data_IF_777299244106
#
_entry.id   IF_777299244106
#
_cell.length_a   1.000
_cell.length_b   1.000
_cell.length_c   1.000
_cell.angle_alpha   90.00
_cell.angle_beta   90.00
_cell.angle_gamma   90.00
#
_symmetry.space_group_name_H-M   'P 1'
#
loop_
_entity.id
_entity.type
_entity.pdbx_description
1 polymer ?
#
# COMPACT_ATOMS: atom_id res chain seq x y z
N UNK A 1 -20.13 5.78 -25.89
CA UNK A 1 -20.99 7.07 -26.22
C UNK A 1 -22.16 6.69 -26.98
N UNK A 2 -23.73 6.70 -26.51
CA UNK A 2 -24.70 6.83 -27.82
C UNK A 2 -24.42 8.23 -28.65
N UNK A 3 -25.36 8.04 -29.72
CA UNK A 3 -25.58 9.39 -30.68
C UNK A 3 -26.26 10.28 -29.66
N UNK A 4 -27.36 10.43 -28.87
CA UNK A 4 -28.00 11.58 -28.26
C UNK A 4 -26.86 12.01 -26.56
N UNK A 5 -26.03 11.67 -26.67
CA UNK A 5 -25.09 11.88 -25.60
C UNK A 5 -25.35 11.41 -24.65
N UNK A 6 -25.68 10.23 -24.48
CA UNK A 6 -25.60 8.96 -23.02
C UNK A 6 -24.46 8.54 -23.01
N UNK A 7 -24.02 7.79 -22.14
CA UNK A 7 -22.52 7.40 -21.82
C UNK A 7 -23.39 5.93 -21.12
N UNK A 8 -22.68 4.92 -21.85
CA UNK A 8 -23.12 3.67 -21.55
C UNK A 8 -21.72 2.45 -21.17
N UNK A 9 -22.34 1.67 -20.37
CA UNK A 9 -21.10 0.90 -20.14
C UNK A 9 -21.90 -1.01 -20.88
N UNK A 10 -21.58 -1.50 -21.39
CA UNK A 10 -21.71 -2.33 -22.33
C UNK A 10 -21.06 -3.83 -22.07
N UNK A 11 -20.99 -4.80 -20.61
CA UNK A 11 -19.74 -5.53 -20.07
C UNK A 11 -20.56 -7.11 -20.25
N UNK A 12 -19.54 -7.96 -19.97
CA UNK A 12 -20.00 -9.47 -20.32
C UNK A 12 -18.43 -10.00 -19.52
N UNK A 13 -19.55 -11.19 -18.46
CA UNK A 13 -19.15 -12.27 -18.05
C UNK A 13 -19.27 -13.65 -18.65
N UNK A 14 -18.27 -14.87 -18.53
CA UNK A 14 -18.01 -15.99 -18.66
C UNK A 14 -19.38 -16.77 -18.66
N UNK A 15 -20.15 -17.60 -19.80
CA UNK A 15 -21.49 -17.59 -19.70
C UNK A 15 -22.47 -17.52 -19.44
N UNK A 16 -22.33 -15.68 -19.49
CA UNK A 16 -23.30 -14.61 -19.89
C UNK A 16 -23.63 -14.11 -20.87
N UNK A 17 -24.98 -13.63 -20.94
CA UNK A 17 -25.16 -12.34 -22.61
C UNK A 17 -24.51 -11.11 -21.97
N UNK A 18 -24.23 -10.30 -22.95
CA UNK A 18 -24.12 -8.49 -22.91
C UNK A 18 -25.07 -8.43 -22.01
N UNK A 19 -24.64 -7.47 -21.65
CA UNK A 19 -25.66 -6.73 -19.96
C UNK A 19 -25.01 -5.13 -20.44
N UNK A 20 -26.06 -4.41 -20.10
CA UNK A 20 -25.97 -2.87 -19.95
C UNK A 20 -26.64 -2.17 -19.29
N UNK A 21 -25.87 -1.20 -18.81
CA UNK A 21 -26.37 0.35 -18.05
C UNK A 21 -26.10 1.60 -18.07
N UNK A 22 -26.99 2.36 -18.43
CA UNK A 22 -26.43 3.72 -18.55
C UNK A 22 -25.83 4.46 -17.60
N UNK A 23 -24.64 4.85 -18.09
CA UNK A 23 -23.93 5.45 -16.80
C UNK A 23 -24.38 7.18 -16.55
N UNK A 24 -24.53 7.73 -17.67
CA UNK A 24 -25.43 9.23 -17.68
C UNK A 24 -26.32 9.08 -18.83
N UNK A 25 -27.49 9.88 -18.55
CA UNK A 25 -28.43 10.18 -19.13
C UNK A 25 -27.91 10.88 -20.93
N UNK A 26 -29.11 10.54 -21.67
CA UNK A 26 -28.70 11.57 -23.10
C UNK A 26 -28.26 12.99 -22.58
N UNK A 27 -27.97 13.52 -23.47
CA UNK A 27 -27.00 15.03 -23.57
C UNK A 27 -26.15 15.24 -22.58
N UNK A 28 -25.76 14.27 -21.70
CA UNK A 28 -24.36 14.30 -20.41
C UNK A 28 -23.00 14.49 -21.39
N UNK A 29 -23.23 13.95 -22.58
CA UNK A 29 -21.30 13.76 -23.01
C UNK A 29 -21.83 14.51 -24.15
N UNK A 30 -20.44 15.70 -24.41
CA UNK A 30 -19.75 15.77 -26.19
C UNK A 30 -20.20 14.79 -26.91
N UNK A 31 -21.38 14.28 -27.79
CA UNK A 31 -20.51 13.83 -29.31
C UNK A 31 -19.58 13.72 -29.96
N UNK A 32 -18.64 14.75 -29.65
CA UNK A 32 -17.62 14.80 -30.71
C UNK A 32 -16.03 14.93 -29.89
N UNK A 33 -16.17 14.52 -28.36
CA UNK A 33 -14.76 13.88 -27.81
C UNK A 33 -14.64 12.87 -27.82
N UNK A 34 -13.57 12.32 -27.28
CA UNK A 34 -13.52 10.96 -26.56
C UNK A 34 -14.38 10.25 -25.36
N UNK A 35 -13.91 9.12 -24.67
CA UNK A 35 -14.42 8.52 -23.28
C UNK A 35 -13.23 7.74 -22.88
N UNK A 36 -12.74 8.16 -22.36
CA UNK A 36 -11.66 6.93 -21.16
C UNK A 36 -11.79 6.28 -20.06
N UNK A 37 -11.17 5.08 -20.07
CA UNK A 37 -11.54 4.09 -19.35
C UNK A 37 -10.39 3.65 -18.62
N UNK A 38 -10.20 2.88 -16.80
CA UNK A 38 -8.80 2.18 -16.77
C UNK A 38 -9.72 1.73 -15.49
N UNK A 39 -9.35 0.46 -15.42
CA UNK A 39 -9.24 -0.35 -14.19
C UNK A 39 -8.36 -0.07 -13.21
N UNK A 40 -7.83 0.54 -12.22
CA UNK A 40 -6.42 0.81 -11.08
C UNK A 40 -6.47 -0.47 -10.36
N UNK A 41 -7.43 -0.92 -9.82
CA UNK A 41 -7.45 -2.24 -8.97
C UNK A 41 -8.40 -3.29 -9.49
N UNK A 42 -8.11 -4.70 -9.68
CA UNK A 42 -9.15 -5.61 -9.72
C UNK A 42 -10.81 -4.99 -8.72
N UNK A 43 -11.89 -5.50 -9.40
CA UNK A 43 -12.77 -4.82 -9.33
C UNK A 43 -13.32 -3.57 -9.26
N UNK A 44 -12.37 -2.61 -9.75
CA UNK A 44 -13.01 -1.78 -9.90
C UNK A 44 -12.99 -1.09 -11.41
N UNK A 45 -13.41 0.22 -11.70
CA UNK A 45 -13.49 0.78 -13.21
C UNK A 45 -13.40 1.87 -12.78
N UNK A 46 -13.01 3.07 -13.77
CA UNK A 46 -13.32 4.45 -13.55
C UNK A 46 -13.32 5.36 -15.50
N UNK A 47 -14.16 5.98 -15.75
CA UNK A 47 -14.49 6.40 -16.88
C UNK A 47 -14.58 7.95 -17.04
N UNK A 48 -14.06 8.33 -17.70
CA UNK A 48 -13.61 10.12 -18.23
C UNK A 48 -14.81 9.94 -19.32
N UNK A 49 -15.24 11.01 -19.46
CA UNK A 49 -15.80 11.94 -20.44
C UNK A 49 -15.85 13.38 -20.35
N UNK A 50 -15.99 14.28 -21.84
CA UNK A 50 -16.47 15.59 -21.54
C UNK A 50 -17.64 15.64 -21.74
N UNK A 51 -18.66 16.91 -21.33
CA UNK A 51 -19.76 17.38 -21.23
C UNK A 51 -20.00 18.45 -22.32
N UNK A 52 -20.91 18.84 -23.09
CA UNK A 52 -21.28 19.73 -23.91
C UNK A 52 -20.36 21.14 -23.52
N UNK A 53 -20.83 21.23 -22.48
CA UNK A 53 -20.03 22.59 -21.48
C UNK A 53 -18.91 22.96 -21.17
N UNK A 54 -17.71 21.37 -22.09
CA UNK A 54 -16.67 21.47 -21.67
C UNK A 54 -16.19 21.32 -20.55
N UNK A 55 -16.86 20.56 -19.41
CA UNK A 55 -16.83 19.90 -18.00
C UNK A 55 -16.27 18.59 -18.30
N UNK A 56 -15.46 18.38 -17.45
CA UNK A 56 -14.54 16.84 -17.17
C UNK A 56 -15.56 16.03 -16.67
N UNK A 57 -16.29 14.67 -16.97
CA UNK A 57 -17.21 13.89 -15.68
C UNK A 57 -16.36 13.14 -15.43
N UNK A 58 -16.27 12.20 -14.39
CA UNK A 58 -16.11 11.03 -13.54
C UNK A 58 -17.07 10.10 -13.63
N UNK A 59 -16.85 8.65 -13.93
CA UNK A 59 -18.05 7.71 -13.50
C UNK A 59 -17.15 6.64 -13.15
N UNK A 60 -17.41 6.00 -11.75
CA UNK A 60 -16.55 5.01 -10.88
C UNK A 60 -17.52 3.65 -10.57
N UNK A 61 -16.96 2.84 -10.59
CA UNK A 61 -17.58 1.68 -9.81
C UNK A 61 -16.39 0.68 -9.03
N UNK A 62 -17.05 0.19 -8.14
CA UNK A 62 -16.62 -0.51 -7.70
C UNK A 62 -17.33 -2.05 -6.93
N UNK A 63 -16.47 -3.01 -7.40
CA UNK A 63 -17.28 -4.35 -7.09
C UNK A 63 -18.35 -4.17 -6.05
N UNK A 64 -19.80 -4.70 -5.75
CA UNK A 64 -20.56 -4.57 -4.88
C UNK A 64 -20.99 -3.33 -4.63
N UNK A 65 -20.89 -2.41 -5.26
CA UNK A 65 -21.57 -0.75 -5.52
C UNK A 65 -22.18 -0.70 -6.55
N UNK A 66 -22.90 0.57 -6.74
CA UNK A 66 -23.61 0.86 -7.65
C UNK A 66 -22.48 2.16 -8.75
N UNK A 67 -22.93 2.31 -9.73
CA UNK A 67 -22.31 3.08 -10.26
C UNK A 67 -22.11 4.61 -9.83
N UNK A 68 -21.42 5.84 -9.75
CA UNK A 68 -20.78 6.94 -8.80
C UNK A 68 -20.59 7.98 -9.62
N UNK A 69 -20.41 8.89 -9.38
CA UNK A 69 -19.40 9.83 -10.16
C UNK A 69 -19.74 11.27 -9.61
N UNK A 70 -18.94 12.24 -10.21
CA UNK A 70 -18.53 13.68 -10.02
C UNK A 70 -17.75 14.61 -11.16
N UNK A 71 -18.12 15.71 -10.68
CA UNK A 71 -17.62 16.82 -11.71
C UNK A 71 -16.13 16.43 -11.62
N UNK A 72 -15.01 16.00 -12.14
CA UNK A 72 -13.62 16.24 -12.34
C UNK A 72 -13.31 17.88 -12.66
N UNK A 73 -13.51 18.26 -13.73
CA UNK A 73 -12.96 19.46 -13.68
C UNK A 73 -14.05 21.03 -14.50
N UNK A 74 -14.69 21.79 -14.35
CA UNK A 74 -15.89 22.51 -14.21
C UNK A 74 -16.35 23.06 -15.49
N UNK A 75 -17.27 23.60 -15.80
CA UNK A 75 -17.53 23.76 -17.14
C UNK A 75 -16.73 24.80 -17.79
N UNK A 76 -16.23 24.83 -18.99
CA UNK A 76 -15.14 25.26 -20.01
C UNK A 76 -13.87 25.11 -19.45
N UNK A 77 -13.26 23.41 -18.86
CA UNK A 77 -12.40 23.09 -18.79
C UNK A 77 -11.74 22.70 -19.44
N UNK A 78 -12.25 22.17 -20.71
CA UNK A 78 -11.52 21.17 -21.93
C UNK A 78 -12.30 21.61 -23.15
N UNK A 79 -11.48 21.65 -24.06
CA UNK A 79 -12.22 21.43 -25.77
C UNK A 79 -13.23 20.66 -26.12
N UNK A 80 -14.06 21.10 -26.21
CA UNK A 80 -15.53 19.62 -26.99
C UNK A 80 -15.51 19.27 -27.98
N UNK A 81 -13.97 19.10 -28.62
CA UNK A 81 -13.67 18.55 -29.34
C UNK A 81 -12.51 17.28 -29.60
N UNK A 82 -11.94 17.36 -28.57
CA UNK A 82 -10.73 16.61 -28.43
C UNK A 82 -10.84 15.56 -27.61
N UNK A 83 -10.25 14.39 -27.72
CA UNK A 83 -10.33 13.07 -26.62
C UNK A 83 -9.82 13.49 -25.36
N UNK A 84 -10.22 12.41 -24.28
CA UNK A 84 -9.81 11.75 -23.15
C UNK A 84 -8.80 10.92 -23.06
N UNK A 85 -7.34 11.14 -22.29
CA UNK A 85 -6.80 9.78 -22.49
C UNK A 85 -6.20 9.85 -20.93
N UNK A 86 -6.25 8.20 -20.30
CA UNK A 86 -6.39 8.00 -19.35
C UNK A 86 -5.47 6.87 -18.89
N UNK A 87 -4.32 6.53 -18.07
CA UNK A 87 -4.06 5.65 -17.56
C UNK A 87 -3.61 5.21 -15.84
N UNK A 88 -3.77 3.69 -15.57
CA UNK A 88 -3.52 3.53 -14.21
C UNK A 88 -2.04 2.65 -14.74
N UNK A 89 -1.02 3.24 -13.92
CA UNK A 89 0.35 2.80 -14.13
C UNK A 89 1.05 1.57 -12.87
N UNK A 90 0.66 1.93 -11.84
CA UNK A 90 0.54 0.96 -10.86
C UNK A 90 -1.21 0.85 -10.53
N UNK A 91 -1.01 -0.28 -9.60
CA UNK A 91 -1.98 -0.36 -8.55
C UNK A 91 -2.68 0.73 -7.66
N UNK A 92 -4.22 1.56 -7.64
CA UNK A 92 -4.03 2.30 -6.71
C UNK A 92 -4.01 3.69 -7.66
N UNK A 93 -3.12 3.68 -8.77
CA UNK A 93 -3.06 5.07 -9.45
C UNK A 93 -4.00 5.31 -10.59
N UNK A 94 -4.26 6.68 -10.53
CA UNK A 94 -4.64 6.68 -12.43
C UNK A 94 -4.64 8.33 -12.69
N UNK A 95 -4.10 8.67 -13.84
CA UNK A 95 -3.62 10.06 -14.01
C UNK A 95 -5.04 10.11 -15.43
N UNK A 96 -5.18 11.26 -16.03
CA UNK A 96 -6.15 11.51 -17.27
C UNK A 96 -5.58 12.70 -17.62
N UNK A 97 -5.64 12.65 -18.85
CA UNK A 97 -5.33 14.22 -19.76
C UNK A 97 -6.39 14.17 -21.10
N UNK A 98 -6.73 15.65 -20.98
CA UNK A 98 -7.66 16.38 -22.12
C UNK A 98 -6.82 17.63 -21.97
N UNK A 99 -7.46 17.57 -23.51
CA UNK A 99 -7.58 18.98 -24.40
C UNK A 99 -7.95 20.35 -23.70
N UNK A 100 -7.38 21.46 -23.27
CA UNK A 100 -8.19 22.12 -22.58
C UNK A 100 -8.82 23.65 -23.09
N UNK A 101 -9.81 23.98 -22.93
CA UNK A 101 -10.19 25.28 -24.42
C UNK A 101 -9.33 26.23 -24.79
N UNK A 102 -8.46 26.15 -24.06
CA UNK A 102 -7.36 27.38 -24.35
C UNK A 102 -6.06 26.36 -25.40
N UNK A 103 -6.44 25.16 -25.82
CA UNK A 103 -5.84 23.92 -26.62
C UNK A 103 -4.31 23.62 -25.83
N UNK A 104 -3.95 23.96 -24.80
CA UNK A 104 -3.23 23.65 -23.59
C UNK A 104 -3.50 21.88 -23.51
N UNK A 105 -2.73 21.21 -22.96
CA UNK A 105 -2.91 19.50 -22.16
C UNK A 105 -2.82 20.07 -20.83
N UNK A 106 -3.86 19.18 -20.24
CA UNK A 106 -4.29 19.55 -19.01
C UNK A 106 -4.01 18.21 -18.35
N UNK A 107 -3.77 17.29 -17.27
CA UNK A 107 -3.52 16.97 -16.26
C UNK A 107 -4.19 17.08 -14.62
N UNK A 108 -4.49 15.38 -14.64
CA UNK A 108 -5.38 15.48 -13.50
C UNK A 108 -4.87 13.88 -12.75
N UNK A 109 -4.58 13.63 -12.13
CA UNK A 109 -4.01 12.53 -11.37
C UNK A 109 -4.53 11.94 -9.81
N UNK A 110 -4.82 10.49 -9.15
CA UNK A 110 -5.03 10.68 -8.00
C UNK A 110 -4.31 9.12 -8.07
N UNK A 111 -3.57 9.11 -6.02
CA UNK A 111 -3.01 8.21 -5.63
C UNK A 111 -3.93 7.95 -4.39
N UNK A 112 -4.03 6.14 -4.28
CA UNK A 112 -4.71 5.56 -3.15
C UNK A 112 -3.35 5.77 -1.82
N UNK A 113 -3.53 6.46 -0.75
CA UNK A 113 -2.54 6.77 -0.14
C UNK A 113 -3.39 6.23 1.47
N UNK A 114 -3.94 5.28 1.70
CA UNK A 114 -4.68 4.19 2.45
C UNK A 114 -3.08 3.34 3.15
N UNK A 115 -3.30 3.43 4.26
CA UNK A 115 -2.24 3.22 4.92
C UNK A 115 -2.99 1.76 6.19
N UNK A 116 -1.84 0.59 6.19
CA UNK A 116 -2.32 -0.29 7.38
C UNK A 116 -1.14 -0.37 7.86
N UNK A 117 -1.35 -0.20 9.73
CA UNK A 117 -0.32 -0.40 10.67
C UNK A 117 -0.43 -1.91 11.29
N UNK A 118 0.83 -2.20 11.41
CA UNK A 118 1.26 -3.40 12.48
C UNK A 118 1.99 -3.08 13.61
N UNK A 119 1.51 -3.58 14.61
CA UNK A 119 2.34 -3.39 15.92
C UNK A 119 2.47 -4.53 16.89
N UNK A 120 3.46 -4.60 17.22
CA UNK A 120 3.56 -5.23 18.28
C UNK A 120 4.68 -5.53 19.27
N UNK A 121 4.62 -5.76 20.53
CA UNK A 121 5.24 -5.81 21.76
C UNK A 121 6.38 -6.91 21.30
N UNK A 122 7.73 -6.75 21.72
CA UNK A 122 8.56 -7.87 21.64
C UNK A 122 9.11 -8.06 23.13
N UNK A 123 9.55 -8.98 23.29
CA UNK A 123 9.92 -9.41 24.96
C UNK A 123 10.80 -10.79 24.66
N UNK A 124 12.06 -10.97 25.05
CA UNK A 124 13.14 -11.81 25.65
C UNK A 124 12.98 -12.86 26.88
N UNK A 125 13.61 -13.84 27.13
CA UNK A 125 13.93 -14.46 28.62
C UNK A 125 15.01 -13.97 29.40
N UNK A 126 15.79 -12.75 28.71
CA UNK A 126 16.68 -11.85 29.28
C UNK A 126 16.29 -10.48 29.40
N UNK A 127 17.13 -9.53 30.18
CA UNK A 127 16.57 -8.26 30.37
C UNK A 127 16.10 -6.99 29.24
N UNK A 128 16.02 -7.78 28.01
CA UNK A 128 15.52 -6.76 26.99
C UNK A 128 14.18 -6.96 26.32
N UNK A 129 13.40 -5.81 25.90
CA UNK A 129 12.29 -6.07 25.59
C UNK A 129 11.91 -4.91 24.57
N UNK A 130 10.68 -4.40 23.95
CA UNK A 130 10.55 -3.20 22.85
C UNK A 130 9.53 -3.38 22.32
N UNK A 131 8.96 -2.76 20.96
CA UNK A 131 8.12 -3.04 20.11
C UNK A 131 8.45 -2.99 18.88
N UNK A 132 7.90 -3.19 17.74
CA UNK A 132 7.92 -3.15 16.47
C UNK A 132 6.76 -2.74 16.04
N UNK A 133 6.74 -1.34 14.96
CA UNK A 133 5.63 -1.17 13.99
C UNK A 133 6.45 -0.68 12.95
N UNK A 134 4.95 -1.32 11.98
CA UNK A 134 5.26 -1.53 10.27
C UNK A 134 4.01 -0.30 10.42
N UNK A 135 4.17 0.23 8.95
CA UNK A 135 3.20 1.28 8.22
C UNK A 135 2.95 0.80 7.09
N UNK A 136 2.20 0.28 6.73
CA UNK A 136 2.64 -0.07 4.94
C UNK A 136 1.42 0.57 4.62
N UNK A 137 1.04 1.46 3.12
CA UNK A 137 0.37 2.43 2.28
C UNK A 137 0.10 1.56 0.72
N UNK A 138 -1.14 1.85 0.46
CA UNK A 138 -1.36 1.93 -1.12
C UNK A 138 -0.04 2.46 -2.17
N UNK A 139 0.34 3.37 -2.25
CA UNK A 139 1.24 3.68 -3.24
C UNK A 139 2.66 3.68 -3.08
N UNK A 140 2.87 2.33 -1.83
CA UNK A 140 4.34 1.86 -2.04
C UNK A 140 5.23 1.90 -1.04
N UNK A 141 4.57 3.41 -0.01
CA UNK A 141 5.35 3.70 1.07
C UNK A 141 5.45 2.42 2.00
N UNK A 142 6.16 2.44 3.19
CA UNK A 142 6.50 1.68 3.99
C UNK A 142 7.34 2.57 5.20
N UNK A 143 6.71 2.67 6.00
CA UNK A 143 8.05 2.67 7.43
C UNK A 143 8.05 1.50 8.38
N UNK A 144 9.43 1.57 8.90
CA UNK A 144 9.56 0.11 9.84
C UNK A 144 10.15 0.88 11.32
N UNK A 145 9.69 0.77 12.32
CA UNK A 145 10.41 1.39 13.56
C UNK A 145 10.19 0.31 14.70
N UNK A 146 11.17 0.50 15.17
CA UNK A 146 11.45 -0.09 16.49
C UNK A 146 12.22 0.58 17.68
N UNK A 147 11.45 -0.44 18.97
CA UNK A 147 11.69 0.58 20.26
C UNK A 147 12.64 -0.92 20.50
N UNK A 148 13.62 -0.87 21.50
CA UNK A 148 14.17 -1.45 22.42
C UNK A 148 14.78 -1.15 23.51
N UNK A 149 14.45 -2.03 24.93
CA UNK A 149 14.69 -1.31 26.49
C UNK A 149 15.24 -2.03 27.24
N UNK A 150 16.21 -1.92 27.10
CA UNK A 150 17.46 -2.74 28.20
C UNK A 150 17.09 -2.56 30.05
N UNK A 151 16.49 -3.24 30.70
CA UNK A 151 16.18 -3.48 31.95
C UNK A 151 17.43 -4.09 33.20
N UNK A 152 18.55 -4.66 32.39
CA UNK A 152 19.36 -5.61 33.06
C UNK A 152 20.80 -4.84 33.06
N UNK A 153 21.08 -5.69 34.05
CA UNK A 153 23.10 -5.12 34.11
C UNK A 153 23.36 -4.77 33.37
N UNK A 154 24.13 -5.92 32.39
CA UNK A 154 24.59 -6.31 31.23
C UNK A 154 24.53 -5.42 29.72
N UNK A 155 25.37 -4.99 29.34
CA UNK A 155 25.31 -4.58 28.04
C UNK A 155 24.23 -5.62 26.90
N UNK A 156 23.43 -5.05 26.37
CA UNK A 156 22.82 -6.39 24.88
C UNK A 156 22.77 -5.77 23.97
N UNK A 157 23.36 -6.32 23.16
CA UNK A 157 23.52 -6.42 21.51
C UNK A 157 22.17 -7.42 21.04
N UNK A 158 21.37 -6.96 20.30
CA UNK A 158 19.74 -7.18 20.33
C UNK A 158 20.01 -7.25 18.65
N UNK A 159 18.57 -8.39 18.16
CA UNK A 159 18.29 -7.65 16.91
C UNK A 159 16.69 -7.87 16.77
N UNK A 160 15.59 -6.64 16.36
CA UNK A 160 14.34 -7.35 16.00
C UNK A 160 14.10 -7.39 14.47
N UNK A 161 12.81 -8.36 14.47
CA UNK A 161 12.90 -8.95 13.27
C UNK A 161 11.33 -9.17 12.97
N UNK A 162 10.96 -8.31 11.95
CA UNK A 162 9.33 -8.39 11.53
C UNK A 162 9.13 -9.04 10.26
N UNK A 163 7.61 -9.58 10.00
CA UNK A 163 6.91 -10.10 8.84
C UNK A 163 5.40 -10.32 8.64
N UNK A 164 5.25 -9.31 7.68
CA UNK A 164 3.91 -9.30 7.42
C UNK A 164 4.01 -10.29 6.24
N UNK A 165 2.96 -10.78 6.75
CA UNK A 165 2.51 -12.21 5.59
C UNK A 165 1.05 -11.58 4.55
N UNK A 166 1.11 -10.74 3.35
CA UNK A 166 0.21 -10.79 3.16
C UNK A 166 -0.97 -12.16 2.65
N UNK A 167 -1.96 -12.15 2.82
CA UNK A 167 -3.08 -13.24 2.53
C UNK A 167 -2.99 -14.52 1.01
N UNK A 168 -2.37 -13.77 0.10
CA UNK A 168 -2.18 -14.37 -1.14
C UNK A 168 -0.72 -15.84 -0.35
N UNK A 169 -0.11 -14.84 0.26
CA UNK A 169 1.33 -16.27 0.97
C UNK A 169 2.69 -15.31 0.40
N UNK A 170 2.49 -13.90 0.10
CA UNK A 170 3.64 -12.90 0.12
C UNK A 170 3.87 -12.36 1.58
N UNK A 171 5.03 -12.81 2.03
CA UNK A 171 5.87 -12.18 2.71
C UNK A 171 7.18 -10.96 2.77
N UNK A 172 6.81 -9.70 3.38
CA UNK A 172 7.20 -8.63 4.16
C UNK A 172 8.25 -8.70 4.94
N UNK A 173 9.49 -8.71 4.65
CA UNK A 173 10.35 -8.82 5.78
C UNK A 173 10.93 -7.57 6.46
N UNK A 174 11.53 -7.54 7.71
CA UNK A 174 12.23 -5.91 8.25
C UNK A 174 13.18 -6.37 9.39
N UNK A 175 14.30 -5.97 9.41
CA UNK A 175 14.83 -6.35 10.88
C UNK A 175 15.77 -4.98 11.05
N UNK A 176 16.60 -4.83 12.39
CA UNK A 176 17.01 -3.76 12.34
C UNK A 176 17.87 -4.49 13.97
N UNK A 177 19.42 -4.23 13.84
CA UNK A 177 20.10 -4.75 14.97
C UNK A 177 20.72 -3.55 15.93
N UNK A 178 20.43 -3.45 17.14
CA UNK A 178 21.34 -2.55 18.08
C UNK A 178 21.97 -2.86 18.99
N UNK A 179 21.90 -1.89 20.02
CA UNK A 179 22.81 -2.06 21.29
C UNK A 179 22.03 -1.10 22.18
N UNK A 180 21.81 -1.66 23.65
CA UNK A 180 21.52 -1.25 25.04
C UNK A 180 22.56 -1.01 25.60
N UNK A 181 22.58 -0.26 26.56
CA UNK A 181 23.51 -0.29 27.59
C UNK A 181 22.53 -0.32 29.08
N UNK A 182 23.62 -1.37 29.59
CA UNK A 182 23.21 -1.88 31.25
C UNK A 182 23.73 -1.36 32.03
N UNK A 183 22.61 -1.46 33.26
CA UNK A 183 23.06 -0.58 34.43
C UNK A 183 24.90 -0.20 34.49
N UNK A 184 25.52 -1.09 34.13
CA UNK A 184 27.14 -1.12 34.39
C UNK A 184 27.90 -0.07 33.66
N UNK A 185 27.07 0.57 32.84
CA UNK A 185 28.02 1.30 31.77
C UNK A 185 27.60 2.83 32.63
N UNK A 186 27.09 3.28 33.59
CA UNK A 186 26.90 4.06 33.55
C UNK A 186 27.99 4.28 35.18
N UNK A 187 28.59 3.53 35.21
CA UNK A 187 29.23 3.43 36.95
C UNK A 187 30.90 3.98 36.96
N UNK A 188 31.51 5.25 37.78
CA UNK A 188 30.85 5.01 38.48
C UNK A 188 30.01 6.40 38.61
N UNK A 189 30.17 7.11 37.51
CA UNK A 189 29.17 8.58 37.03
C UNK A 189 28.65 8.72 35.32
N UNK A 190 27.82 8.41 35.10
CA UNK A 190 27.00 7.94 33.93
C UNK A 190 25.88 7.65 33.63
N UNK A 191 25.03 8.20 33.04
CA UNK A 191 23.50 7.12 32.78
C UNK A 191 23.84 6.48 31.27
N UNK A 192 23.79 4.97 31.60
CA UNK A 192 23.38 4.05 30.67
C UNK A 192 22.18 4.42 29.17
N UNK A 193 23.16 4.76 28.33
CA UNK A 193 22.00 4.74 27.06
C UNK A 193 21.30 3.19 26.96
N UNK A 194 19.83 3.32 27.63
CA UNK A 194 19.44 1.89 27.75
C UNK A 194 18.37 1.77 26.79
N UNK A 195 18.02 2.58 25.61
CA UNK A 195 16.77 2.98 24.45
C UNK A 195 17.55 2.70 23.61
N UNK A 196 16.83 2.04 22.26
CA UNK A 196 17.44 2.00 21.37
C UNK A 196 15.98 2.23 19.73
N UNK A 197 15.76 3.50 19.50
CA UNK A 197 14.51 4.08 18.90
C UNK A 197 15.16 4.04 17.57
N UNK A 198 14.75 2.99 16.70
CA UNK A 198 14.99 2.96 15.13
C UNK A 198 13.87 3.13 14.68
N UNK A 199 13.77 4.02 12.99
CA UNK A 199 13.14 4.43 11.78
C UNK A 199 13.22 4.16 10.75
N UNK A 200 13.33 3.26 10.06
CA UNK A 200 13.41 3.32 8.59
C UNK A 200 12.26 3.64 7.59
N UNK A 201 12.47 4.12 6.38
CA UNK A 201 11.17 4.58 5.66
C UNK A 201 11.86 4.09 4.12
N UNK A 202 10.36 3.57 3.42
CA UNK A 202 10.61 3.37 2.25
C UNK A 202 10.29 2.98 1.14
N UNK A 203 10.20 2.83 -0.15
CA UNK A 203 8.80 2.47 -1.28
C UNK A 203 9.28 1.35 -2.00
N UNK A 204 8.07 0.64 -1.92
CA UNK A 204 8.13 -0.96 -2.97
C UNK A 204 6.72 -1.23 -3.03
N UNK A 205 6.98 -1.23 -4.70
CA UNK A 205 5.79 -1.25 -5.97
C UNK A 205 5.38 -2.43 -5.34
N UNK A 206 5.59 -3.44 -5.35
CA UNK A 206 5.36 -4.76 -4.00
C UNK A 206 4.13 -4.60 -3.56
N UNK A 207 4.29 -3.72 -2.65
CA UNK A 207 3.24 -3.46 -1.46
C UNK A 207 1.82 -2.37 -2.36
N UNK A 208 2.00 -2.05 -3.41
CA UNK A 208 0.68 -1.59 -4.17
C UNK A 208 0.32 -2.81 -4.64
N UNK A 209 1.52 -3.85 -5.23
CA UNK A 209 0.72 -5.05 -5.77
C UNK A 209 0.32 -6.01 -5.18
N UNK A 210 0.55 -5.74 -4.01
CA UNK A 210 -0.02 -6.62 -2.63
C UNK A 210 -1.60 -6.41 -1.81
N UNK A 211 -1.53 -4.86 -1.73
CA UNK A 211 -2.51 -4.02 -0.88
C UNK A 211 -3.41 -5.19 -0.66
N UNK A 212 -4.30 -5.87 -1.11
CA UNK A 212 -5.15 -6.24 -0.81
C UNK A 212 -5.21 -7.98 -0.22
N UNK A 213 -4.09 -8.19 -0.27
CA UNK A 213 -3.62 -9.33 1.04
C UNK A 213 -2.89 -8.84 1.84
N UNK A 214 -1.86 -7.61 1.70
CA UNK A 214 -2.01 -7.01 2.66
C UNK A 214 -3.05 -6.53 3.77
N UNK A 215 -3.93 -5.67 3.29
CA UNK A 215 -4.74 -5.42 4.56
C UNK A 215 -5.51 -6.52 5.45
N UNK A 216 -5.53 -7.52 4.97
CA UNK A 216 -6.13 -9.07 5.37
C UNK A 216 -4.86 -9.57 5.68
N UNK A 217 -3.61 -9.27 5.82
CA UNK A 217 -2.34 -10.18 6.46
C UNK A 217 -2.15 -10.38 7.93
N UNK A 218 -1.61 -11.20 8.25
CA UNK A 218 -0.92 -10.97 9.22
C UNK A 218 0.36 -10.33 9.91
N UNK A 219 0.65 -10.44 10.85
CA UNK A 219 1.97 -9.95 11.38
C UNK A 219 2.76 -10.60 12.24
N UNK A 220 4.09 -10.76 12.47
CA UNK A 220 4.72 -11.27 13.60
C UNK A 220 6.10 -10.50 13.40
N UNK A 221 6.61 -10.01 14.87
CA UNK A 221 7.70 -9.11 15.52
C UNK A 221 8.60 -10.39 16.59
N UNK A 222 9.49 -10.30 16.75
CA UNK A 222 10.63 -11.05 17.21
C UNK A 222 11.94 -10.43 17.60
N UNK A 223 12.43 -10.62 18.56
CA UNK A 223 13.23 -10.02 19.77
C UNK A 223 14.25 -11.02 20.20
N UNK A 224 15.68 -10.81 19.52
CA UNK A 224 16.35 -11.46 19.95
C UNK A 224 17.84 -11.27 20.65
N UNK A 225 17.61 -10.81 21.74
CA UNK A 225 19.16 -10.08 22.70
C UNK A 225 20.06 -11.40 22.99
N UNK A 226 21.71 -10.74 22.60
CA UNK A 226 22.99 -12.00 22.52
C UNK A 226 23.32 -11.12 23.47
N UNK A 227 23.60 -11.40 24.94
CA UNK A 227 24.98 -11.00 25.67
C UNK A 227 26.10 -11.96 25.29
N UNK A 228 27.22 -11.25 25.81
CA UNK A 228 28.55 -11.01 24.98
C UNK A 228 28.99 -12.72 25.15
N UNK A 229 28.66 -13.79 24.38
CA UNK A 229 29.01 -14.61 24.73
C UNK A 229 28.03 -16.19 24.03
N UNK A 230 27.19 -15.66 22.71
CA UNK A 230 26.83 -16.56 21.86
C UNK A 230 27.04 -16.21 20.73
N UNK A 231 27.12 -16.88 19.71
CA UNK A 231 27.78 -16.51 18.51
C UNK A 231 26.30 -16.39 17.35
N UNK A 232 25.96 -15.28 16.50
CA UNK A 232 26.09 -15.68 15.34
C UNK A 232 24.25 -15.57 14.70
N UNK A 233 24.05 -13.60 14.41
CA UNK A 233 22.66 -13.91 14.09
C UNK A 233 22.26 -14.34 12.64
N UNK A 234 22.50 -15.70 12.74
CA UNK A 234 22.05 -15.86 11.29
C UNK A 234 21.22 -17.17 11.05
N UNK A 235 19.64 -16.75 11.42
CA UNK A 235 18.53 -17.85 10.83
C UNK A 235 17.57 -16.50 12.04
N UNK A 236 17.46 -16.13 11.91
CA UNK A 236 16.30 -15.06 12.85
C UNK A 236 15.08 -14.54 12.26
N UNK A 237 15.41 -14.16 11.09
CA UNK A 237 14.41 -13.94 9.87
C UNK A 237 13.79 -15.03 9.06
N UNK A 238 14.61 -16.07 9.05
CA UNK A 238 14.17 -17.61 8.58
C UNK A 238 13.26 -18.33 9.12
N UNK A 239 13.62 -18.21 10.20
CA UNK A 239 12.84 -18.83 11.61
C UNK A 239 11.38 -18.15 11.56
N UNK A 240 11.09 -17.10 12.09
CA UNK A 240 10.29 -15.93 11.61
C UNK A 240 9.26 -16.37 10.42
N UNK A 241 10.21 -16.00 9.35
CA UNK A 241 9.37 -16.60 7.86
C UNK A 241 8.26 -18.04 7.58
N UNK A 242 9.12 -18.84 8.49
CA UNK A 242 8.53 -20.31 8.56
C UNK A 242 7.65 -19.93 9.97
N UNK A 243 7.79 -19.59 10.61
CA UNK A 243 7.02 -19.57 11.68
C UNK A 243 5.21 -18.68 11.36
N UNK A 244 5.53 -17.48 10.81
CA UNK A 244 4.52 -16.71 10.14
C UNK A 244 3.44 -17.80 9.47
N UNK A 245 4.69 -18.71 8.15
CA UNK A 245 3.82 -19.16 7.37
C UNK A 245 3.08 -20.02 8.10
N UNK A 246 3.56 -21.13 9.33
CA UNK A 246 2.82 -22.20 9.50
C UNK A 246 1.72 -22.13 10.53
N UNK A 247 1.57 -20.67 11.18
CA UNK A 247 0.74 -20.02 11.69
C UNK A 247 -0.80 -19.79 10.52
N UNK A 248 -0.01 -19.51 9.80
CA UNK A 248 -1.62 -19.33 8.46
C UNK A 248 -1.53 -20.63 7.88
N UNK A 249 -1.34 -21.39 8.44
CA UNK A 249 -1.54 -22.74 7.86
C UNK A 249 -0.95 -23.31 6.14
N UNK A 250 -0.33 -22.65 5.92
CA UNK A 250 0.28 -22.44 4.95
C UNK A 250 1.93 -23.02 4.92
N UNK A 251 2.18 -24.11 3.54
CA UNK A 251 3.58 -24.88 3.34
C UNK A 251 4.60 -24.33 3.62
N UNK A 252 4.64 -23.47 2.69
CA UNK A 252 5.57 -21.99 2.53
C UNK A 252 4.96 -20.80 2.27
N UNK A 253 6.18 -19.65 1.91
CA UNK A 253 5.49 -18.57 1.56
C UNK A 253 5.50 -18.82 -0.15
N UNK A 254 5.22 -17.91 -0.51
CA UNK A 254 4.48 -17.75 -2.27
C UNK A 254 6.33 -17.05 -2.38
N UNK A 255 6.45 -16.04 -1.95
CA UNK A 255 7.58 -14.94 -2.50
C UNK A 255 8.08 -14.08 -0.56
N UNK A 256 9.13 -14.01 -0.30
CA UNK A 256 9.79 -12.83 0.38
C UNK A 256 10.45 -11.70 -0.25
N UNK A 257 10.06 -10.90 0.15
CA UNK A 257 10.59 -9.41 -0.22
C UNK A 257 11.24 -8.95 0.93
N UNK A 258 12.64 -8.14 0.78
CA UNK A 258 12.72 -8.07 2.15
C UNK A 258 13.00 -6.42 1.91
N UNK A 259 12.34 -5.60 2.77
CA UNK A 259 12.56 -4.22 3.13
C UNK A 259 13.25 -3.47 3.12
N UNK A 260 13.87 -3.89 4.62
CA UNK A 260 15.04 -3.55 5.79
C UNK A 260 16.21 -4.71 5.83
N UNK A 261 17.10 -4.61 6.62
CA UNK A 261 18.19 -5.14 7.24
C UNK A 261 19.31 -4.55 8.03
#
# INVERSE_FOLDING_TARGET
MGANGSVQDRFWYEGSTWQAVELAPADSASTHTGIAAVSRIPGSMEVWYVGPNGSVQDRFWYEGSTWQGFELAPSGSSSITSGVAAVSRIPGSMEVWYVGGDASVQDRFWYDTSSKNFDQDVTTDIAIGGSAHVVMRQDGFFSFSTHAHDSGFDNIDYTISAAVMASDGTVFTFQHSGHTEGTVAGLPFGTPDRNDDFTFTGNNPQITEKWDGILNGTFQANLQGTDTLAAGVTGALGDLVDAIVSAAGKAAAEAIIKLVS
#
